data_IF_317882372190
#
_entry.id   IF_317882372190
#
_cell.length_a   1.000
_cell.length_b   1.000
_cell.length_c   1.000
_cell.angle_alpha   90.00
_cell.angle_beta   90.00
_cell.angle_gamma   90.00
#
_symmetry.space_group_name_H-M   'P 1'
#
loop_
_entity.id
_entity.type
_entity.pdbx_description
1 polymer ?
#
# COMPACT_ATOMS: atom_id res chain seq x y z
N UNK A 1 13.53 -16.38 -9.00
CA UNK A 1 13.94 -15.62 -8.71
C UNK A 1 13.25 -15.04 -9.44
N UNK A 2 12.71 -14.89 -9.09
CA UNK A 2 12.01 -13.90 -9.86
C UNK A 2 12.33 -12.66 -9.48
N UNK A 3 13.37 -12.45 -8.97
CA UNK A 3 13.73 -11.27 -8.75
C UNK A 3 13.62 -10.53 -9.93
N UNK A 4 13.94 -9.52 -9.59
CA UNK A 4 14.48 -8.74 -11.00
C UNK A 4 15.85 -7.96 -11.29
N UNK A 5 16.22 -9.06 -11.25
CA UNK A 5 17.92 -8.87 -11.76
C UNK A 5 18.39 -8.02 -12.32
N UNK A 6 17.75 -7.69 -13.38
CA UNK A 6 18.12 -6.85 -14.35
C UNK A 6 18.34 -5.67 -13.91
N UNK A 7 17.56 -5.02 -13.55
CA UNK A 7 17.47 -4.06 -13.05
C UNK A 7 17.90 -3.39 -11.87
N UNK A 8 18.31 -4.30 -11.03
CA UNK A 8 19.00 -3.97 -9.73
C UNK A 8 18.40 -3.07 -8.74
N UNK A 9 17.19 -3.12 -9.21
CA UNK A 9 16.04 -2.01 -8.32
C UNK A 9 15.43 -3.27 -7.03
N UNK A 10 15.65 -3.03 -6.16
CA UNK A 10 15.02 -4.19 -5.15
C UNK A 10 13.74 -3.43 -4.38
N UNK A 11 12.56 -3.73 -4.65
CA UNK A 11 11.25 -3.82 -3.88
C UNK A 11 11.34 -4.16 -2.53
N UNK A 12 10.75 -3.93 -1.48
CA UNK A 12 10.60 -4.84 -0.39
C UNK A 12 8.85 -5.17 -0.39
N UNK A 13 8.69 -6.23 0.15
CA UNK A 13 7.77 -6.73 -0.20
C UNK A 13 6.76 -7.03 1.37
N UNK A 14 5.59 -6.68 1.84
CA UNK A 14 5.21 -6.92 2.88
C UNK A 14 3.95 -7.05 3.06
N UNK A 15 3.24 -7.87 4.23
CA UNK A 15 2.03 -8.39 4.19
C UNK A 15 1.24 -7.57 5.15
N UNK A 16 0.36 -7.21 5.23
CA UNK A 16 -0.59 -6.49 6.48
C UNK A 16 -1.66 -7.36 6.53
N UNK A 17 -2.10 -7.67 7.62
CA UNK A 17 -3.08 -9.03 8.14
C UNK A 17 -4.41 -8.02 8.24
N UNK A 18 -5.59 -8.62 8.22
CA UNK A 18 -6.68 -7.93 8.42
C UNK A 18 -7.07 -8.50 10.09
N UNK A 19 -7.80 -7.35 11.01
CA UNK A 19 -8.06 -8.31 11.86
C UNK A 19 -9.10 -8.82 12.04
N UNK A 20 -9.05 -10.25 13.11
CA UNK A 20 -10.37 -10.72 13.12
C UNK A 20 -11.92 -9.84 12.97
N UNK A 21 -12.59 -10.30 12.01
CA UNK A 21 -13.77 -9.33 11.81
C UNK A 21 -13.17 -8.00 11.32
N UNK A 22 -12.54 -7.36 10.96
CA UNK A 22 -12.08 -6.94 9.47
C UNK A 22 -12.58 -7.45 8.35
N UNK A 23 -13.08 -6.72 7.38
CA UNK A 23 -13.47 -7.43 6.20
C UNK A 23 -12.68 -6.47 4.82
N UNK A 24 -12.11 -4.92 5.63
CA UNK A 24 -11.06 -4.43 4.66
C UNK A 24 -10.81 -3.33 5.73
N UNK A 25 -9.69 -2.61 4.93
CA UNK A 25 -8.98 -1.33 5.69
C UNK A 25 -9.04 -0.22 4.51
N UNK A 26 -8.64 0.99 5.08
CA UNK A 26 -8.88 1.50 3.81
C UNK A 26 -7.29 2.19 3.17
N UNK A 27 -7.44 2.85 2.44
CA UNK A 27 -5.62 3.06 2.14
C UNK A 27 -5.01 4.14 3.03
N UNK A 28 -5.76 4.74 3.46
CA UNK A 28 -5.06 5.69 4.05
C UNK A 28 -4.69 5.11 5.95
N UNK A 29 -4.91 4.20 6.42
CA UNK A 29 -4.54 3.30 7.36
C UNK A 29 -3.69 2.39 7.16
N UNK A 30 -3.74 2.12 5.58
CA UNK A 30 -2.04 1.12 5.54
C UNK A 30 -1.53 2.03 5.38
N UNK A 31 -1.45 3.45 4.84
CA UNK A 31 -0.07 3.71 4.84
C UNK A 31 0.53 4.31 6.48
N UNK A 32 -0.57 4.16 7.41
CA UNK A 32 0.11 4.58 8.65
C UNK A 32 0.53 3.28 9.26
N UNK A 33 -0.24 2.41 8.65
CA UNK A 33 0.67 1.22 9.63
C UNK A 33 2.04 0.54 9.38
N UNK A 34 2.28 1.26 8.20
CA UNK A 34 2.96 0.95 7.39
C UNK A 34 4.62 1.96 7.61
N UNK A 35 4.14 3.00 8.20
CA UNK A 35 5.01 3.63 8.77
C UNK A 35 5.31 4.78 7.92
N UNK A 36 4.64 4.85 7.00
CA UNK A 36 4.86 5.66 5.97
C UNK A 36 4.49 7.12 6.24
N UNK A 37 3.12 7.32 6.93
CA UNK A 37 2.53 8.59 7.59
C UNK A 37 2.38 8.34 8.51
N UNK A 38 2.19 9.57 9.58
CA UNK A 38 2.21 9.27 11.09
C UNK A 38 1.14 9.41 11.58
N UNK A 39 -0.03 10.62 10.99
CA UNK A 39 -0.94 10.79 10.83
C UNK A 39 -2.37 11.21 9.56
N UNK A 40 -3.25 10.28 9.89
CA UNK A 40 -4.39 10.54 8.92
C UNK A 40 -4.40 11.61 7.57
N UNK A 41 -4.40 12.55 8.51
CA UNK A 41 -4.37 13.90 7.35
C UNK A 41 -2.87 13.87 6.51
N UNK A 42 -1.99 13.65 6.87
CA UNK A 42 -0.81 13.44 5.85
C UNK A 42 -0.97 12.21 4.99
N UNK A 43 -2.15 11.46 4.85
CA UNK A 43 -2.57 10.85 3.76
C UNK A 43 -2.45 11.52 2.44
N UNK A 44 -3.71 12.72 2.61
CA UNK A 44 -3.88 13.58 1.60
C UNK A 44 -2.51 14.12 0.63
N UNK A 45 -1.52 14.22 1.82
CA UNK A 45 -0.55 14.85 0.99
C UNK A 45 0.39 13.55 0.26
N UNK A 46 0.58 12.82 0.75
CA UNK A 46 1.47 11.64 0.36
C UNK A 46 0.81 11.15 -0.97
N UNK A 47 -0.28 11.48 -1.03
CA UNK A 47 -0.99 10.45 -2.10
C UNK A 47 -1.17 11.42 -2.91
N UNK A 48 -0.92 12.73 -2.71
CA UNK A 48 -0.89 14.15 -4.01
C UNK A 48 0.35 13.87 -4.79
N UNK A 49 1.21 13.49 -4.41
CA UNK A 49 2.81 14.03 -4.41
C UNK A 49 3.37 12.42 -4.84
N UNK A 50 2.90 11.19 -5.03
CA UNK A 50 3.20 9.74 -5.21
C UNK A 50 2.38 9.20 -5.59
N UNK A 51 2.62 8.63 -6.84
CA UNK A 51 2.06 7.23 -7.23
C UNK A 51 1.86 6.06 -6.07
N UNK A 52 0.48 5.70 -6.25
CA UNK A 52 -0.08 4.52 -5.54
C UNK A 52 -0.51 3.50 -6.45
N UNK A 53 -0.36 2.27 -6.78
CA UNK A 53 -1.48 1.56 -7.55
C UNK A 53 -1.73 0.53 -6.70
N UNK A 54 -3.00 0.08 -6.64
CA UNK A 54 -3.65 -0.87 -6.16
C UNK A 54 -4.22 -1.90 -7.11
N UNK A 55 -3.95 -2.66 -6.94
CA UNK A 55 -3.94 -4.19 -7.85
C UNK A 55 -3.67 -3.30 -9.76
N UNK A 56 -2.66 -2.49 -9.38
CA UNK A 56 -2.32 -1.98 -10.94
C UNK A 56 -2.79 -0.59 -11.16
N UNK A 57 -3.48 -0.32 -10.82
CA UNK A 57 -4.00 0.66 -10.75
C UNK A 57 -3.94 2.02 -10.24
N UNK A 58 -3.87 3.38 -10.74
CA UNK A 58 -3.23 4.37 -9.76
C UNK A 58 -4.76 4.92 -9.39
N UNK A 59 -4.00 4.98 -7.90
CA UNK A 59 -5.20 5.23 -6.48
C UNK A 59 -4.89 6.81 -5.88
N UNK A 60 -5.75 7.29 -5.55
CA UNK A 60 -4.93 8.30 -4.92
C UNK A 60 -6.26 9.10 -3.67
N UNK A 61 -7.43 8.31 -3.28
CA UNK A 61 -8.20 8.26 -2.83
C UNK A 61 -7.33 7.50 -1.32
N UNK A 62 -7.66 7.99 -0.44
CA UNK A 62 -7.21 7.85 1.60
C UNK A 62 -8.48 6.63 1.48
N UNK A 63 -9.55 7.08 1.16
CA UNK A 63 -10.85 5.97 1.55
C UNK A 63 -10.61 4.79 1.14
N UNK A 64 -10.43 4.68 -0.12
CA UNK A 64 -9.93 3.72 -0.57
C UNK A 64 -10.08 2.17 -0.01
N UNK A 65 -11.49 1.68 0.01
CA UNK A 65 -11.42 0.08 1.07
C UNK A 65 -10.17 -0.98 0.15
N UNK A 66 -9.73 -1.83 0.69
CA UNK A 66 -8.67 -2.39 1.02
C UNK A 66 -9.24 -3.74 1.20
N UNK A 67 -9.21 -5.08 0.01
CA UNK A 67 -9.94 -5.91 0.94
C UNK A 67 -8.93 -6.91 0.98
N UNK A 68 -8.97 -8.29 1.61
CA UNK A 68 -8.36 -9.74 1.39
C UNK A 68 -7.67 -9.63 -0.26
N UNK A 69 -6.23 -9.80 -0.49
CA UNK A 69 -6.12 -10.37 -1.93
C UNK A 69 -5.41 -8.86 -2.36
N UNK A 70 -5.97 -7.89 -2.18
CA UNK A 70 -5.40 -6.51 -3.30
C UNK A 70 -4.04 -6.72 -2.34
N UNK A 71 -3.34 -6.28 -3.64
CA UNK A 71 -1.67 -5.85 -3.94
C UNK A 71 -1.66 -4.27 -4.31
N UNK A 72 -1.17 -2.97 -3.17
CA UNK A 72 -0.80 -1.98 -2.97
C UNK A 72 0.76 -2.01 -3.37
N UNK A 73 0.85 -1.29 -4.56
CA UNK A 73 2.51 -1.01 -4.65
C UNK A 73 2.52 0.24 -4.56
N UNK A 74 3.66 0.64 -3.66
CA UNK A 74 4.14 2.12 -3.55
C UNK A 74 5.78 2.17 -4.17
N UNK A 75 6.03 3.99 -4.01
CA UNK A 75 7.46 3.45 -4.69
C UNK A 75 8.63 2.68 -4.73
N UNK A 76 8.67 2.38 -3.53
CA UNK A 76 9.93 1.20 -2.71
C UNK A 76 9.61 0.11 -2.14
N UNK A 77 8.14 -0.16 -2.85
CA UNK A 77 7.20 -1.17 -1.24
C UNK A 77 5.99 -1.82 -1.99
N UNK A 78 5.77 -2.96 -1.52
CA UNK A 78 4.96 -3.78 -2.51
C UNK A 78 4.13 -4.19 -1.10
N UNK A 79 2.75 -4.38 -0.81
CA UNK A 79 1.88 -4.29 0.41
C UNK A 79 0.93 -5.27 -0.55
N UNK A 80 0.69 -6.59 0.40
CA UNK A 80 -0.61 -7.13 0.18
C UNK A 80 -1.10 -7.52 1.32
N UNK A 81 -2.59 -7.38 1.15
CA UNK A 81 -3.60 -7.44 2.17
C UNK A 81 -4.17 -9.02 2.55
N UNK A 82 -3.55 -9.18 3.58
CA UNK A 82 -3.84 -11.03 3.82
C UNK A 82 -4.66 -11.19 4.63
#
# INVERSE_FOLDING_TARGET
>A
MGYNKHTGVFVAQKSVKLKEGETFITLGVLLKLTGIIDTGGQAKFYLAENAVLVNGEAENRRGRKLYHGDEIQLSNMSILID
#
